data_IF_943524875168
#
_entry.id   IF_943524875168
#
_cell.length_a   1.000
_cell.length_b   1.000
_cell.length_c   1.000
_cell.angle_alpha   90.00
_cell.angle_beta   90.00
_cell.angle_gamma   90.00
#
_symmetry.space_group_name_H-M   'P 1'
#
loop_
_entity.id
_entity.type
_entity.pdbx_description
1 polymer ?
#
# COMPACT_ATOMS: atom_id res chain seq x y z
N UNK A 1 26.89 16.51 6.08
CA UNK A 1 26.24 17.27 5.76
C UNK A 1 24.58 16.35 5.41
N UNK A 2 23.86 16.95 6.57
CA UNK A 2 22.47 15.91 6.39
C UNK A 2 21.86 16.06 5.27
N UNK A 3 21.15 15.20 4.38
CA UNK A 3 20.70 15.61 3.11
C UNK A 3 19.55 16.01 3.56
N UNK A 4 19.01 17.20 2.86
CA UNK A 4 17.79 18.13 3.17
C UNK A 4 16.91 17.99 1.32
N UNK A 5 17.86 17.49 0.92
CA UNK A 5 16.32 18.00 -0.64
C UNK A 5 15.39 16.96 -0.36
N UNK A 6 15.75 15.47 -0.29
CA UNK A 6 14.67 14.66 0.28
C UNK A 6 13.49 15.21 1.31
N UNK A 7 14.14 15.26 2.43
CA UNK A 7 12.93 16.19 3.18
C UNK A 7 11.95 17.67 2.19
N UNK A 8 12.69 17.94 1.87
CA UNK A 8 12.08 19.39 0.99
C UNK A 8 11.11 18.56 -0.48
N UNK A 9 11.71 17.54 -0.84
CA UNK A 9 10.69 16.91 -2.07
C UNK A 9 9.33 16.24 -1.09
N UNK A 10 9.19 15.98 -0.28
CA UNK A 10 8.24 15.20 0.50
C UNK A 10 7.54 16.48 0.85
N UNK A 11 8.04 17.47 1.73
CA UNK A 11 7.30 18.61 1.73
C UNK A 11 6.36 19.06 1.00
N UNK A 12 7.68 19.37 -0.74
CA UNK A 12 6.55 19.97 -1.27
C UNK A 12 5.37 18.91 -1.62
N UNK A 13 5.55 17.30 -1.73
CA UNK A 13 4.56 16.77 -2.34
C UNK A 13 3.37 17.01 -1.20
N UNK A 14 3.40 16.77 0.10
CA UNK A 14 2.63 16.77 1.26
C UNK A 14 2.06 18.02 1.23
N UNK A 15 2.32 19.66 0.77
CA UNK A 15 2.06 20.67 1.19
C UNK A 15 1.35 21.14 -0.03
N UNK A 16 1.89 20.16 -1.14
CA UNK A 16 1.19 20.63 -2.67
C UNK A 16 1.84 22.12 -3.11
N UNK A 17 3.13 22.23 -3.02
CA UNK A 17 4.32 23.83 -3.04
C UNK A 17 4.95 23.31 -3.92
N UNK A 18 5.54 23.80 -4.96
CA UNK A 18 6.84 23.86 -5.29
C UNK A 18 8.03 23.83 -4.03
N UNK A 19 8.99 22.81 -4.34
CA UNK A 19 10.08 22.67 -3.68
C UNK A 19 10.99 24.04 -3.34
N UNK A 20 11.30 24.49 -2.24
CA UNK A 20 12.60 26.21 -2.52
C UNK A 20 13.87 25.31 -2.16
N UNK A 21 14.40 24.97 -2.89
CA UNK A 21 15.81 24.62 -3.03
C UNK A 21 17.19 25.61 -3.49
N UNK A 22 17.42 25.95 -2.17
CA UNK A 22 18.96 27.42 -2.65
C UNK A 22 20.01 26.10 -3.49
N UNK A 23 19.99 25.46 -5.04
CA UNK A 23 20.68 25.33 -5.46
C UNK A 23 19.96 24.51 -6.99
N UNK A 24 21.04 23.24 -7.17
CA UNK A 24 21.00 22.03 -7.95
C UNK A 24 20.65 20.80 -7.64
N UNK A 25 19.26 20.17 -7.90
CA UNK A 25 19.16 18.99 -7.03
C UNK A 25 20.19 17.92 -7.45
N UNK A 26 20.60 16.99 -6.29
CA UNK A 26 21.55 16.05 -6.42
C UNK A 26 21.04 14.60 -6.90
N UNK A 27 20.37 14.79 -8.34
CA UNK A 27 19.59 13.86 -9.42
C UNK A 27 20.23 12.38 -8.90
N UNK A 28 21.50 11.83 -8.56
CA UNK A 28 21.75 10.18 -8.21
C UNK A 28 21.66 9.98 -6.67
N UNK A 29 21.23 10.87 -5.88
CA UNK A 29 21.20 11.01 -4.09
C UNK A 29 19.92 10.93 -4.08
N UNK A 30 19.10 11.37 -4.66
CA UNK A 30 17.48 11.95 -4.62
C UNK A 30 17.42 10.56 -5.26
N UNK A 31 17.39 9.83 -6.39
CA UNK A 31 17.35 8.58 -6.83
C UNK A 31 17.41 7.40 -6.05
N UNK A 32 18.74 7.49 -5.50
CA UNK A 32 19.27 6.50 -4.80
C UNK A 32 18.21 5.90 -3.36
N UNK A 33 18.08 7.30 -2.47
CA UNK A 33 16.76 7.69 -1.48
C UNK A 33 15.75 7.37 -1.77
N UNK A 34 14.85 7.90 -2.87
CA UNK A 34 13.65 7.14 -3.23
C UNK A 34 13.80 5.80 -3.58
N UNK A 35 14.47 5.29 -3.82
CA UNK A 35 14.70 3.72 -4.28
C UNK A 35 14.42 2.78 -2.62
N UNK A 36 15.70 3.10 -2.27
CA UNK A 36 15.95 3.05 -0.82
C UNK A 36 14.32 3.15 0.31
N UNK A 37 13.66 4.37 0.11
CA UNK A 37 12.55 4.35 1.07
C UNK A 37 11.34 4.32 -0.22
N UNK A 38 11.18 2.89 -1.22
CA UNK A 38 10.47 2.88 -2.02
C UNK A 38 9.13 4.10 -2.38
N UNK A 39 9.81 5.50 -2.72
CA UNK A 39 9.02 6.68 -2.55
C UNK A 39 9.79 7.07 -4.32
N UNK A 40 10.29 6.55 -5.05
CA UNK A 40 10.65 6.40 -6.46
C UNK A 40 9.16 7.18 -6.81
N UNK A 41 8.01 6.88 -7.07
CA UNK A 41 7.18 7.18 -7.67
C UNK A 41 6.48 8.97 -6.95
N UNK A 42 7.11 8.85 -6.26
CA UNK A 42 6.72 10.40 -5.75
C UNK A 42 7.59 11.34 -6.42
N UNK A 43 8.91 10.70 -6.03
CA UNK A 43 10.07 11.68 -6.63
C UNK A 43 9.59 11.53 -8.49
N UNK A 44 9.22 10.94 -8.87
CA UNK A 44 8.82 11.20 -10.78
C UNK A 44 7.49 11.81 -10.72
N UNK A 45 6.28 12.22 -9.60
CA UNK A 45 5.37 12.42 -9.46
C UNK A 45 6.07 14.89 -9.59
N UNK A 46 6.52 15.02 -8.47
CA UNK A 46 7.37 15.86 -7.65
C UNK A 46 8.53 16.29 -9.20
N UNK A 47 8.88 15.72 -9.98
CA UNK A 47 9.36 15.77 -11.16
C UNK A 47 8.79 16.24 -12.64
N UNK A 48 7.49 15.77 -12.35
CA UNK A 48 6.86 15.76 -14.18
C UNK A 48 5.76 17.48 -13.22
N UNK A 49 5.55 17.63 -11.93
CA UNK A 49 5.06 18.81 -11.50
C UNK A 49 5.82 20.23 -11.70
N UNK A 50 7.00 20.06 -11.10
CA UNK A 50 7.64 20.79 -11.02
C UNK A 50 9.27 21.15 -11.91
N UNK A 51 9.03 20.37 -12.69
CA UNK A 51 10.58 20.21 -13.33
C UNK A 51 12.16 20.28 -12.72
N UNK A 52 11.77 19.50 -11.90
CA UNK A 52 12.88 19.59 -10.93
C UNK A 52 14.20 19.30 -11.66
N UNK A 53 14.25 18.63 -12.91
CA UNK A 53 15.57 17.70 -14.06
C UNK A 53 15.32 18.40 -15.18
N UNK A 54 16.25 19.09 -15.59
CA UNK A 54 16.31 19.04 -17.22
C UNK A 54 16.82 18.08 -18.19
N UNK A 55 17.56 17.03 -17.55
CA UNK A 55 17.66 16.07 -18.53
C UNK A 55 16.58 15.05 -19.24
N UNK A 56 16.66 15.01 -20.36
CA UNK A 56 15.29 14.50 -20.80
C UNK A 56 15.28 13.08 -20.79
N UNK A 57 16.56 12.35 -20.78
CA UNK A 57 16.37 10.81 -20.07
C UNK A 57 16.29 10.09 -18.76
N UNK A 58 16.51 11.27 -17.65
CA UNK A 58 15.99 11.16 -16.21
C UNK A 58 14.69 11.27 -16.78
N UNK A 59 14.00 12.56 -16.96
CA UNK A 59 12.21 12.69 -17.54
C UNK A 59 11.76 11.58 -18.19
N UNK A 60 12.42 11.08 -18.40
CA UNK A 60 11.49 10.08 -19.93
C UNK A 60 11.47 8.55 -18.78
N UNK A 61 12.32 7.74 -17.71
CA UNK A 61 12.68 7.52 -17.09
C UNK A 61 11.71 7.61 -15.94
N UNK A 62 11.32 8.63 -15.70
CA UNK A 62 10.59 9.24 -14.52
C UNK A 62 9.23 8.74 -14.57
N UNK A 63 8.87 9.73 -16.25
CA UNK A 63 7.77 9.70 -16.39
C UNK A 63 7.36 8.40 -16.77
N UNK A 64 7.96 7.26 -17.46
CA UNK A 64 7.60 5.41 -17.36
C UNK A 64 7.27 5.05 -16.05
N UNK A 65 8.51 5.36 -15.04
CA UNK A 65 7.55 5.16 -13.84
C UNK A 65 6.61 5.38 -13.50
N UNK A 66 6.16 6.81 -13.33
CA UNK A 66 4.73 7.15 -13.18
C UNK A 66 3.70 6.62 -13.58
N UNK A 67 3.78 6.42 -14.82
CA UNK A 67 2.45 5.73 -15.43
C UNK A 67 2.73 4.31 -15.37
N UNK A 68 3.63 3.60 -14.71
CA UNK A 68 3.48 2.17 -14.45
C UNK A 68 2.91 1.99 -13.09
N UNK A 69 3.90 2.87 -12.13
CA UNK A 69 2.72 2.69 -10.92
C UNK A 69 1.59 3.12 -10.96
N UNK A 70 1.12 4.52 -11.31
CA UNK A 70 -0.27 4.66 -11.37
C UNK A 70 -0.93 3.48 -11.91
N UNK A 71 -0.78 3.02 -12.71
CA UNK A 71 -1.57 1.78 -13.76
C UNK A 71 -1.59 0.39 -12.85
N UNK A 72 -0.40 0.33 -12.18
CA UNK A 72 -0.21 -1.14 -11.50
C UNK A 72 -1.18 -1.03 -10.37
N UNK A 73 -1.12 0.28 -9.45
CA UNK A 73 -2.34 0.51 -8.10
C UNK A 73 -3.55 0.85 -8.72
N UNK A 74 -3.85 1.27 -10.15
CA UNK A 74 -5.52 0.91 -9.90
C UNK A 74 -5.72 -0.62 -10.26
N UNK A 75 -5.22 -1.33 -11.07
CA UNK A 75 -5.62 -2.80 -11.26
C UNK A 75 -5.45 -3.41 -10.46
N UNK A 76 -4.41 -2.82 -9.43
CA UNK A 76 -5.21 -3.60 -7.50
C UNK A 76 -5.91 -3.59 -7.24
N UNK A 77 -6.71 -1.92 -7.34
CA UNK A 77 -7.68 -1.47 -6.72
C UNK A 77 -9.06 -2.54 -7.06
N UNK A 78 -9.12 -2.01 -8.19
CA UNK A 78 -10.28 -2.84 -9.35
C UNK A 78 -10.19 -4.50 -8.57
N UNK A 79 -8.68 -4.99 -8.78
CA UNK A 79 -8.55 -6.32 -8.48
C UNK A 79 -9.41 -6.95 -6.88
N UNK A 80 -9.03 -5.54 -6.20
CA UNK A 80 -9.18 -6.07 -4.77
C UNK A 80 -11.14 -5.53 -4.48
N UNK A 81 -11.55 -4.33 -5.30
CA UNK A 81 -12.72 -4.24 -5.27
C UNK A 81 -13.67 -5.50 -5.98
N UNK A 82 -13.12 -5.82 -6.60
CA UNK A 82 -13.72 -7.53 -7.18
C UNK A 82 -14.03 -8.51 -6.37
N UNK A 83 -12.87 -8.59 -5.66
CA UNK A 83 -12.60 -9.68 -4.04
C UNK A 83 -13.48 -9.21 -3.08
N UNK A 84 -13.14 -7.90 -3.04
CA UNK A 84 -14.27 -7.40 -1.43
C UNK A 84 -16.09 -7.34 -2.01
N UNK A 85 -16.27 -7.27 -3.42
CA UNK A 85 -17.80 -7.68 -3.57
C UNK A 85 -17.99 -9.03 -3.35
N UNK A 86 -17.05 -10.00 -3.76
CA UNK A 86 -17.32 -11.45 -3.92
C UNK A 86 -17.05 -11.70 -2.31
N UNK A 87 -16.08 -11.10 -1.50
CA UNK A 87 -16.68 -11.38 0.05
C UNK A 87 -18.04 -10.90 0.45
N UNK A 88 -17.76 -10.12 0.35
CA UNK A 88 -19.62 -9.33 0.72
C UNK A 88 -20.93 -10.30 0.24
N UNK A 89 -20.65 -10.76 -0.94
CA UNK A 89 -21.67 -11.60 -1.58
C UNK A 89 -22.05 -13.02 -1.22
N UNK A 90 -20.86 -13.05 -0.18
CA UNK A 90 -21.19 -14.55 0.66
C UNK A 90 -20.72 -14.37 2.04
N UNK A 91 -21.33 -13.07 2.26
CA UNK A 91 -21.30 -12.70 3.94
C UNK A 91 -20.27 -13.10 4.70
N UNK A 92 -19.11 -12.72 4.30
CA UNK A 92 -18.11 -12.57 4.79
C UNK A 92 -17.28 -11.10 5.17
N UNK A 93 -17.11 -10.88 6.70
CA UNK A 93 -16.92 -9.62 7.11
C UNK A 93 -15.60 -9.40 6.62
N UNK A 94 -14.94 -8.21 5.95
CA UNK A 94 -13.69 -8.00 5.88
C UNK A 94 -12.93 -6.81 5.76
N UNK A 95 -11.67 -6.07 6.22
CA UNK A 95 -11.43 -5.25 6.43
C UNK A 95 -9.73 -4.82 5.82
N UNK A 96 -9.77 -4.07 4.67
CA UNK A 96 -8.24 -3.83 4.44
C UNK A 96 -7.47 -3.46 5.56
N UNK A 97 -6.13 -3.85 5.98
CA UNK A 97 -5.44 -3.12 6.81
C UNK A 97 -4.16 -2.44 6.13
N UNK A 98 -3.56 -1.76 6.60
CA UNK A 98 -2.16 -1.99 6.26
C UNK A 98 -2.00 -0.59 4.53
N UNK A 99 -1.16 -1.38 4.14
CA UNK A 99 -0.57 -0.72 2.36
C UNK A 99 -1.89 -0.46 1.78
N UNK A 100 -3.25 -1.53 1.45
CA UNK A 100 -3.81 -0.53 0.94
C UNK A 100 -4.87 0.74 1.59
N UNK A 101 -5.33 0.26 2.37
CA UNK A 101 -6.22 1.48 3.78
C UNK A 101 -5.32 2.31 3.52
N UNK A 102 -3.80 2.75 4.16
CA UNK A 102 -2.95 3.86 4.08
C UNK A 102 -2.29 4.56 3.03
N UNK A 103 -2.77 4.13 1.93
CA UNK A 103 -2.95 4.64 0.56
C UNK A 103 -3.64 6.23 0.42
N UNK A 104 -4.89 6.09 1.40
CA UNK A 104 -5.61 7.47 1.55
C UNK A 104 -5.13 8.40 1.71
N UNK A 105 -4.52 8.48 2.60
CA UNK A 105 -3.52 8.90 3.47
C UNK A 105 -2.38 10.18 2.59
N UNK A 106 -2.13 9.29 1.27
CA UNK A 106 -1.46 10.31 0.49
C UNK A 106 -2.20 10.98 -0.16
N UNK A 107 -1.35 12.45 -0.95
CA UNK A 107 -2.24 13.33 -1.44
C UNK A 107 -2.42 12.86 -2.75
N UNK A 108 -2.14 11.93 -3.78
CA UNK A 108 -2.10 10.81 -4.67
C UNK A 108 -1.97 9.80 -4.37
N UNK A 109 -3.71 8.49 -4.06
CA UNK A 109 -3.29 7.37 -3.45
C UNK A 109 -2.70 6.63 -4.43
N UNK A 110 -2.63 6.83 -5.14
CA UNK A 110 -2.12 5.85 -6.50
C UNK A 110 -0.13 6.14 -6.69
N UNK A 111 -0.02 6.78 -6.11
CA UNK A 111 1.34 6.48 -5.89
C UNK A 111 2.50 6.47 -4.67
N UNK A 112 1.43 5.67 -3.53
CA UNK A 112 1.44 4.50 -2.73
C UNK A 112 1.77 3.08 -3.20
N UNK A 113 3.18 3.05 -3.45
CA UNK A 113 3.39 1.41 -3.60
C UNK A 113 3.00 0.49 -1.85
N UNK A 114 2.18 -0.57 -3.21
CA UNK A 114 2.24 -1.96 -1.73
C UNK A 114 2.56 -3.16 -2.29
N UNK A 115 2.96 -4.67 -2.03
CA UNK A 115 3.15 -5.70 -2.63
C UNK A 115 1.83 -6.42 -2.54
N UNK A 116 1.14 -6.37 -1.75
CA UNK A 116 0.25 -7.64 -0.97
C UNK A 116 -0.83 -6.56 -0.27
N UNK A 117 -1.89 -6.86 -0.28
CA UNK A 117 -3.12 -6.65 0.32
C UNK A 117 -3.59 -7.37 1.57
N UNK A 118 -3.31 -6.59 2.47
CA UNK A 118 -3.83 -7.29 3.65
C UNK A 118 -5.20 -7.07 4.18
N UNK A 119 -5.66 -7.84 4.11
CA UNK A 119 -7.18 -8.23 5.03
C UNK A 119 -7.54 -8.73 6.35
N UNK A 120 -8.16 -8.65 7.17
CA UNK A 120 -8.83 -9.42 8.28
C UNK A 120 -10.00 -9.61 8.27
N UNK A 121 -10.51 -10.61 8.77
CA UNK A 121 -11.32 -11.49 8.66
C UNK A 121 -11.88 -11.65 10.03
N UNK A 122 -12.86 -11.93 10.32
CA UNK A 122 -13.45 -13.43 11.86
C UNK A 122 -12.70 -14.58 11.49
N UNK A 123 -12.19 -15.17 12.65
CA UNK A 123 -11.49 -16.30 12.52
C UNK A 123 -12.31 -17.57 12.01
N UNK A 124 -13.44 -17.63 12.48
CA UNK A 124 -15.22 -18.37 12.24
C UNK A 124 -15.48 -18.33 10.70
N UNK A 125 -14.90 -17.35 9.91
CA UNK A 125 -15.16 -17.41 8.43
C UNK A 125 -13.79 -18.08 7.68
N UNK A 126 -13.00 -18.17 8.25
CA UNK A 126 -11.65 -18.72 7.89
C UNK A 126 -11.44 -19.88 6.80
N UNK A 127 -12.76 -20.34 6.92
CA UNK A 127 -13.20 -22.03 5.89
C UNK A 127 -13.38 -21.53 4.91
N UNK A 128 -14.18 -20.51 4.61
CA UNK A 128 -15.58 -19.78 3.92
C UNK A 128 -14.78 -19.45 2.94
N UNK A 129 -13.82 -18.11 3.69
CA UNK A 129 -12.62 -17.56 2.86
C UNK A 129 -11.67 -18.42 1.85
N UNK A 130 -11.22 -19.41 2.68
CA UNK A 130 -10.57 -20.61 1.69
C UNK A 130 -11.07 -21.12 0.96
N UNK A 131 -12.34 -22.00 0.65
CA UNK A 131 -13.06 -22.53 -0.35
C UNK A 131 -13.39 -21.08 -1.66
N UNK A 132 -13.52 -20.33 -1.35
CA UNK A 132 -14.37 -18.93 -1.69
C UNK A 132 -12.50 -18.85 -2.71
N UNK A 133 -11.40 -18.10 -2.13
CA UNK A 133 -10.74 -18.02 -2.71
C UNK A 133 -9.84 -18.98 -3.81
N UNK A 134 -9.98 -20.26 -3.65
CA UNK A 134 -9.62 -21.56 -4.42
C UNK A 134 -10.80 -21.65 -5.22
N UNK A 135 -11.76 -21.20 -5.55
CA UNK A 135 -13.04 -21.21 -6.41
C UNK A 135 -12.78 -20.38 -7.28
N UNK A 136 -12.21 -18.88 -7.28
CA UNK A 136 -12.03 -17.44 -7.60
C UNK A 136 -10.86 -18.13 -8.71
N UNK A 137 -9.87 -18.70 -8.33
CA UNK A 137 -8.91 -19.73 -9.11
C UNK A 137 -7.45 -18.96 -8.58
N UNK A 138 -7.41 -18.56 -7.08
CA UNK A 138 -6.39 -18.13 -6.49
C UNK A 138 -5.45 -19.69 -5.71
N UNK A 139 -4.52 -19.50 -5.62
CA UNK A 139 -3.54 -20.76 -5.15
C UNK A 139 -2.92 -20.62 -3.52
N UNK A 140 -2.73 -21.47 -3.07
CA UNK A 140 -2.36 -21.03 -1.68
C UNK A 140 -0.86 -21.31 -1.92
N UNK A 141 -0.61 -19.94 -0.73
CA UNK A 141 1.26 -19.49 -0.37
C UNK A 141 1.66 -20.15 0.81
N UNK A 142 1.00 -19.37 1.57
CA UNK A 142 1.10 -19.89 3.49
C UNK A 142 -0.83 -20.48 3.90
N UNK A 143 -0.82 -21.04 4.63
CA UNK A 143 -1.77 -21.99 5.20
C UNK A 143 -1.63 -22.47 6.84
N UNK A 144 -1.03 -21.04 7.28
CA UNK A 144 -1.22 -21.68 9.01
C UNK A 144 -1.10 -20.25 9.85
N UNK A 145 -1.54 -20.05 10.61
CA UNK A 145 -2.50 -19.01 11.72
C UNK A 145 -1.03 -18.06 12.48
N UNK A 146 -1.26 -16.83 12.36
CA UNK A 146 -2.61 -16.44 12.18
C UNK A 146 -3.00 -15.35 10.79
N UNK A 147 -1.85 -15.71 10.12
CA UNK A 147 -2.32 -15.69 8.47
C UNK A 147 -1.76 -16.52 7.58
N UNK A 148 -2.75 -16.20 6.71
CA UNK A 148 -3.15 -17.09 4.69
C UNK A 148 -2.80 -16.40 4.30
N UNK A 149 -1.79 -16.78 2.89
CA UNK A 149 -1.32 -16.08 2.06
C UNK A 149 -1.89 -16.48 0.48
N UNK A 150 -2.64 -15.90 -0.41
CA UNK A 150 -3.42 -16.36 -1.49
C UNK A 150 -2.40 -15.73 -2.73
N UNK A 151 -2.41 -16.18 -3.94
CA UNK A 151 -1.72 -15.74 -4.66
C UNK A 151 -2.24 -16.10 -6.37
N UNK A 152 -3.09 -15.05 -7.52
CA UNK A 152 -2.98 -14.79 -8.25
C UNK A 152 -2.80 -14.30 -9.73
N UNK A 153 -1.65 -14.46 -10.39
CA UNK A 153 -1.08 -13.59 -11.00
C UNK A 153 0.10 -13.21 -10.44
N UNK A 154 -0.61 -11.73 -10.36
CA UNK A 154 0.25 -10.82 -9.70
C UNK A 154 -0.32 -10.56 -8.52
N UNK A 155 -1.33 -10.80 -8.33
CA UNK A 155 -2.14 -10.26 -7.26
C UNK A 155 -1.59 -10.92 -5.92
N UNK A 156 -1.51 -10.64 -5.12
CA UNK A 156 -1.05 -11.07 -3.35
C UNK A 156 -1.73 -11.00 -2.08
N UNK A 157 -2.43 -11.53 -1.57
CA UNK A 157 -3.59 -11.29 -0.57
C UNK A 157 -2.91 -12.02 0.84
N UNK A 158 -3.12 -11.35 1.86
CA UNK A 158 -2.35 -11.99 3.20
C UNK A 158 -3.92 -11.57 3.69
N UNK A 159 -4.23 -12.87 3.88
CA UNK A 159 -5.71 -12.98 5.39
C UNK A 159 -5.76 -13.32 6.78
N UNK A 160 -5.72 -12.21 7.49
CA UNK A 160 -5.15 -12.09 8.85
C UNK A 160 -6.42 -12.82 9.48
N UNK A 161 -6.41 -13.77 10.69
CA UNK A 161 -7.66 -13.88 11.67
C UNK A 161 -7.56 -12.97 13.44
N UNK A 162 -6.18 -12.43 13.05
CA UNK A 162 -5.85 -11.36 14.07
C UNK A 162 -4.77 -10.61 13.71
N UNK A 163 -4.78 -9.38 14.01
CA UNK A 163 -3.57 -8.29 13.83
C UNK A 163 -2.41 -8.55 14.39
N UNK A 164 -2.42 -8.78 15.35
CA UNK A 164 -1.12 -9.07 16.41
C UNK A 164 -1.04 -10.56 17.06
N UNK A 165 -0.06 -11.17 17.02
CA UNK A 165 0.51 -12.34 17.14
C UNK A 165 0.83 -12.05 18.73
N UNK A 166 0.24 -12.68 19.70
CA UNK A 166 0.02 -12.68 21.29
C UNK A 166 1.58 -12.24 22.26
N UNK A 167 2.33 -12.48 21.58
CA UNK A 167 3.65 -12.16 22.45
C UNK A 167 4.75 -11.12 21.74
N UNK A 168 4.05 -10.13 21.08
CA UNK A 168 5.10 -8.49 21.77
C UNK A 168 5.58 -8.22 22.60
N UNK A 169 6.72 -9.13 23.40
CA UNK A 169 7.37 -8.51 23.91
C UNK A 169 6.89 -8.61 25.87
N UNK A 170 5.91 -9.11 26.11
CA UNK A 170 5.06 -9.60 27.26
C UNK A 170 4.01 -8.57 27.16
N UNK A 171 3.65 -7.44 26.28
CA UNK A 171 2.85 -6.06 26.08
C UNK A 171 1.64 -7.12 25.85
N UNK A 172 0.62 -7.31 27.03
CA UNK A 172 -0.51 -7.92 26.82
C UNK A 172 -2.09 -7.11 26.34
N UNK A 173 -1.55 -5.56 26.94
CA UNK A 173 -2.27 -4.39 26.84
C UNK A 173 -2.72 -4.08 24.76
N UNK A 174 -1.24 -4.30 24.44
CA UNK A 174 -1.41 -4.42 22.44
C UNK A 174 -2.40 -5.29 22.25
N UNK A 175 -2.14 -6.58 22.90
CA UNK A 175 -3.26 -7.70 21.85
C UNK A 175 -4.75 -6.90 22.40
N UNK A 176 -5.11 -6.78 23.30
CA UNK A 176 -6.58 -6.26 23.81
C UNK A 176 -7.02 -5.04 23.08
N UNK A 177 -5.76 -4.45 22.66
CA UNK A 177 -6.74 -3.17 21.32
C UNK A 177 -6.40 -3.21 20.09
N UNK A 178 -5.68 -4.51 19.69
CA UNK A 178 -5.97 -4.83 18.40
C UNK A 178 -7.06 -5.81 17.88
N UNK A 179 -7.32 -6.50 19.36
CA UNK A 179 -8.84 -7.50 19.28
C UNK A 179 -10.17 -6.72 19.60
N UNK A 180 -10.07 -5.15 19.71
CA UNK A 180 -11.26 -4.58 19.37
C UNK A 180 -11.20 -3.93 18.05
N UNK A 181 -10.50 -4.25 17.39
CA UNK A 181 -10.62 -3.95 15.80
C UNK A 181 -11.39 -3.69 15.31
N UNK A 182 -12.61 -4.56 15.56
CA UNK A 182 -13.98 -4.88 14.73
C UNK A 182 -14.85 -3.68 15.42
N UNK A 183 -14.77 -3.62 16.70
CA UNK A 183 -15.36 -2.67 17.67
C UNK A 183 -15.21 -1.08 17.56
N UNK A 184 -14.28 -0.91 16.09
CA UNK A 184 -13.95 0.49 16.04
C UNK A 184 -14.07 0.54 14.35
N UNK A 185 -14.55 -0.74 13.68
CA UNK A 185 -14.35 -0.53 12.45
C UNK A 185 -15.50 0.48 11.52
N UNK A 186 -15.18 1.09 10.53
CA UNK A 186 -16.24 1.88 9.92
C UNK A 186 -16.57 1.44 8.56
N UNK A 187 -17.93 1.34 8.50
CA UNK A 187 -18.29 0.94 6.95
C UNK A 187 -17.35 1.92 5.72
N UNK A 188 -16.77 1.42 4.78
CA UNK A 188 -16.07 2.03 3.66
C UNK A 188 -16.74 2.57 2.67
N UNK A 189 -17.11 3.98 2.93
CA UNK A 189 -18.24 4.07 1.93
C UNK A 189 -17.68 4.39 0.19
N UNK A 190 -16.71 3.93 0.27
CA UNK A 190 -15.76 4.08 -1.33
C UNK A 190 -15.17 5.38 -1.10
N UNK A 191 -13.89 5.05 -2.32
CA UNK A 191 -13.15 6.27 -2.25
C UNK A 191 -13.64 6.58 -3.83
#
# INVERSE_FOLDING_TARGET
MLDTQFPLLLHSFVQDTPPELDGLWNIPHLWRTAVEQNLLPVLAYENKRWKLFDDPNVCRQLDGLLYGTVATNLNRCVDFETLSASFTEHGIAHMPVKGYYLRKLYPTPELRTFGDIDLLIHPEDRQKVHNLMLSLGYTVKQDWEPTYSYIKDAEYYEIHTNLMDGNLDGRTDLQAYFDAAWAHAEPDDGL
#
